data_IF_244108426944
#
_entry.id   IF_244108426944
#
_cell.length_a   1.000
_cell.length_b   1.000
_cell.length_c   1.000
_cell.angle_alpha   90.00
_cell.angle_beta   90.00
_cell.angle_gamma   90.00
#
_symmetry.space_group_name_H-M   'P 1'
#
loop_
_entity.id
_entity.type
_entity.pdbx_description
1 polymer ?
#
# COMPACT_ATOMS: atom_id res chain seq x y z
N UNK A 1 -21.50 -2.04 22.51
CA UNK A 1 -21.73 -2.83 21.43
C UNK A 1 -20.22 -2.59 20.64
N UNK A 2 -19.04 -3.26 20.87
CA UNK A 2 -17.91 -3.25 20.48
C UNK A 2 -18.12 -4.20 19.01
N UNK A 3 -17.76 -3.64 18.05
CA UNK A 3 -17.27 -4.09 16.85
C UNK A 3 -15.98 -4.06 16.64
N UNK A 4 -15.92 -5.60 17.02
CA UNK A 4 -14.15 -6.26 16.57
C UNK A 4 -13.74 -5.63 15.40
N UNK A 5 -12.79 -5.45 14.80
CA UNK A 5 -12.58 -5.46 13.57
C UNK A 5 -11.83 -6.67 13.23
N UNK A 6 -12.54 -7.10 11.73
CA UNK A 6 -12.19 -8.37 11.18
C UNK A 6 -10.50 -8.43 11.23
N UNK A 7 -10.24 -9.36 11.01
CA UNK A 7 -8.32 -10.03 11.49
C UNK A 7 -8.23 -9.46 10.00
N UNK A 8 -7.11 -8.64 9.70
CA UNK A 8 -7.09 -8.20 8.21
C UNK A 8 -5.99 -9.55 8.24
N UNK A 9 -5.94 -10.20 7.00
CA UNK A 9 -5.53 -11.09 6.78
C UNK A 9 -4.19 -10.90 6.86
N UNK A 10 -3.25 -12.08 7.16
CA UNK A 10 -1.91 -12.13 7.44
C UNK A 10 -1.16 -11.42 6.16
N UNK A 11 -0.65 -10.28 6.25
CA UNK A 11 0.51 -10.08 4.85
C UNK A 11 1.47 -11.09 4.53
N UNK A 12 1.35 -11.89 3.63
CA UNK A 12 2.38 -12.72 3.11
C UNK A 12 3.47 -12.27 2.65
N UNK A 13 4.13 -12.27 3.27
CA UNK A 13 5.83 -11.34 3.25
C UNK A 13 6.25 -11.80 1.62
N UNK A 14 5.83 -13.24 1.51
CA UNK A 14 6.52 -13.33 0.44
C UNK A 14 5.98 -12.67 -1.17
N UNK A 15 4.77 -12.02 -1.22
CA UNK A 15 4.12 -11.08 -2.05
C UNK A 15 4.50 -9.41 -1.94
N UNK A 16 5.48 -9.47 -1.09
CA UNK A 16 5.90 -8.08 -1.19
C UNK A 16 7.21 -7.76 -1.68
N UNK A 17 8.21 -9.04 -1.82
CA UNK A 17 8.85 -8.59 -3.01
C UNK A 17 8.24 -8.86 -4.34
N UNK A 18 6.75 -9.35 -4.42
CA UNK A 18 6.17 -9.20 -5.82
C UNK A 18 4.98 -7.45 -5.84
N UNK A 19 5.60 -6.33 -5.65
CA UNK A 19 4.71 -5.14 -5.80
C UNK A 19 4.14 -4.74 -6.93
N UNK A 20 4.22 -5.77 -8.07
CA UNK A 20 2.84 -5.36 -9.22
C UNK A 20 1.43 -6.73 -8.43
N UNK A 21 2.24 -7.49 -8.09
CA UNK A 21 0.84 -8.88 -7.18
C UNK A 21 0.36 -7.86 -6.03
N UNK A 22 1.26 -7.25 -4.98
CA UNK A 22 0.28 -6.69 -3.82
C UNK A 22 -0.26 -5.21 -4.16
N UNK A 23 -0.14 -4.49 -5.35
CA UNK A 23 -0.71 -3.43 -5.93
C UNK A 23 -1.50 -4.22 -6.90
N UNK A 24 -2.22 -5.09 -7.32
CA UNK A 24 -3.04 -6.29 -7.88
C UNK A 24 -4.11 -6.32 -6.66
N UNK A 25 -3.82 -6.78 -5.58
CA UNK A 25 -4.78 -6.90 -4.66
C UNK A 25 -5.44 -5.96 -4.01
N UNK A 26 -4.58 -4.80 -3.69
CA UNK A 26 -5.48 -3.83 -3.86
C UNK A 26 -6.39 -2.89 -4.48
N UNK A 27 -6.19 -3.50 -5.37
CA UNK A 27 -6.68 -2.59 -7.18
C UNK A 27 -6.14 -0.84 -7.36
N UNK A 28 -5.02 -1.40 -6.55
CA UNK A 28 -3.91 0.10 -7.13
C UNK A 28 -3.32 -0.42 -8.36
N UNK A 29 -2.99 -1.24 -8.90
CA UNK A 29 -1.94 -1.84 -10.09
C UNK A 29 -1.24 -0.92 -10.91
N UNK A 30 -2.45 0.56 -11.41
CA UNK A 30 -2.04 1.56 -12.19
C UNK A 30 -0.89 2.52 -11.72
N UNK A 31 -0.55 2.17 -10.54
CA UNK A 31 0.38 2.94 -9.81
C UNK A 31 1.50 2.33 -9.27
N UNK A 32 1.78 1.27 -9.79
CA UNK A 32 2.86 -0.05 -9.72
C UNK A 32 3.95 0.48 -10.13
N UNK A 33 3.84 1.51 -11.43
CA UNK A 33 5.43 2.16 -11.92
C UNK A 33 5.51 2.89 -11.38
N UNK A 34 5.11 3.78 -10.10
CA UNK A 34 5.66 4.77 -9.35
C UNK A 34 6.51 4.34 -8.88
N UNK A 35 6.59 3.12 -8.09
CA UNK A 35 7.58 2.47 -7.27
C UNK A 35 8.65 1.05 -7.54
N UNK A 36 8.63 1.37 -8.86
CA UNK A 36 9.17 0.31 -9.62
C UNK A 36 10.80 0.15 -9.15
N UNK A 37 11.72 1.50 -8.54
CA UNK A 37 12.58 1.66 -7.70
C UNK A 37 12.64 1.59 -6.33
N UNK A 38 11.31 1.45 -5.71
CA UNK A 38 11.56 1.26 -4.56
C UNK A 38 11.19 -0.45 -3.75
N UNK A 39 11.64 -0.64 -2.50
CA UNK A 39 11.21 -1.88 -1.86
C UNK A 39 10.04 -1.41 -1.03
N UNK A 40 9.22 -2.55 -1.11
CA UNK A 40 8.11 -2.48 0.10
C UNK A 40 8.57 -2.13 1.61
N UNK A 41 9.72 -2.01 1.99
CA UNK A 41 10.24 -1.40 2.88
C UNK A 41 10.16 0.05 3.10
N UNK A 42 10.78 0.69 1.62
CA UNK A 42 10.68 1.94 1.45
C UNK A 42 9.37 2.83 1.40
N UNK A 43 8.53 1.65 0.86
CA UNK A 43 7.08 2.06 0.81
C UNK A 43 6.04 1.99 1.72
N UNK A 44 6.58 1.45 3.14
CA UNK A 44 5.69 1.41 4.38
C UNK A 44 6.43 2.47 5.02
N UNK A 45 7.29 3.18 4.83
CA UNK A 45 7.55 4.27 5.56
C UNK A 45 7.57 5.73 4.59
N UNK A 46 6.65 5.73 3.76
CA UNK A 46 5.63 6.68 3.11
C UNK A 46 4.92 7.37 3.81
N UNK A 47 4.41 8.51 3.68
CA UNK A 47 3.55 8.96 4.37
C UNK A 47 2.70 9.93 3.20
N UNK A 48 1.64 10.76 3.35
CA UNK A 48 0.61 11.25 2.71
C UNK A 48 1.13 12.33 1.42
N UNK A 49 2.15 12.95 2.45
CA UNK A 49 2.61 13.94 1.37
C UNK A 49 3.86 13.29 0.29
N UNK A 50 4.14 12.57 0.59
CA UNK A 50 5.34 11.67 -0.16
C UNK A 50 4.81 11.29 -1.35
N UNK A 51 3.64 10.20 -1.11
CA UNK A 51 2.95 9.35 -1.52
C UNK A 51 1.95 10.25 -2.83
N UNK A 52 2.06 11.85 -2.35
CA UNK A 52 1.37 13.20 -3.41
C UNK A 52 2.52 13.44 -4.15
N UNK A 53 3.69 13.71 -3.68
CA UNK A 53 4.74 14.03 -4.52
C UNK A 53 5.50 12.74 -5.53
N UNK A 54 5.30 11.53 -5.23
CA UNK A 54 5.30 10.40 -6.15
C UNK A 54 4.51 10.37 -7.53
N UNK A 55 3.39 11.25 -7.17
CA UNK A 55 2.69 11.07 -8.00
C UNK A 55 1.17 10.41 -7.86
N UNK A 56 0.61 9.68 -7.03
CA UNK A 56 -0.72 9.74 -5.84
C UNK A 56 -1.24 10.61 -5.69
N UNK A 57 -1.47 11.05 -6.99
CA UNK A 57 -2.78 12.12 -6.43
C UNK A 57 -3.90 12.57 -5.81
N UNK A 58 -4.63 10.77 -5.99
CA UNK A 58 -6.16 10.58 -5.72
C UNK A 58 -5.91 10.55 -4.21
N UNK A 59 -6.37 11.44 -3.37
CA UNK A 59 -7.01 10.91 -2.16
C UNK A 59 -6.88 10.16 -1.38
N UNK A 60 -8.15 9.34 -1.93
CA UNK A 60 -8.57 7.87 -1.96
C UNK A 60 -7.81 7.11 -2.28
N UNK A 61 -6.66 7.05 -3.05
CA UNK A 61 -5.87 6.06 -2.89
C UNK A 61 -4.60 6.00 -2.04
N UNK A 62 -4.34 7.65 -1.83
CA UNK A 62 -3.10 7.33 -0.94
C UNK A 62 -3.40 7.02 0.58
N UNK A 63 -4.78 7.12 1.13
CA UNK A 63 -5.59 6.76 1.94
C UNK A 63 -5.63 5.53 2.14
N UNK A 64 -5.82 4.71 1.34
CA UNK A 64 -5.60 2.93 0.61
C UNK A 64 -4.74 2.85 1.18
N UNK A 65 -3.64 3.42 0.19
CA UNK A 65 -2.05 2.95 -0.01
C UNK A 65 -1.53 2.57 1.93
N UNK A 66 -1.92 4.10 2.36
CA UNK A 66 -1.62 3.62 4.39
C UNK A 66 -2.21 2.62 4.88
N UNK A 67 -3.08 2.92 4.93
CA UNK A 67 -4.17 1.95 5.12
C UNK A 67 -3.38 0.43 5.79
N UNK A 68 -3.15 0.30 4.33
CA UNK A 68 -2.51 -1.08 4.13
C UNK A 68 -0.76 -1.39 4.58
N UNK A 69 -0.29 -0.11 4.47
CA UNK A 69 1.10 -0.18 4.91
C UNK A 69 0.78 -0.21 6.18
N UNK A 70 0.49 -0.05 7.25
CA UNK A 70 0.17 0.30 8.57
C UNK A 70 -0.16 -1.27 9.04
N UNK A 71 -0.70 -2.35 8.12
CA UNK A 71 -1.14 -3.58 8.72
C UNK A 71 0.61 -4.44 8.34
N UNK A 72 1.29 -4.05 7.94
CA UNK A 72 2.99 -4.62 7.58
C UNK A 72 3.73 -4.66 8.50
#
# INVERSE_FOLDING_TARGET
>A
GEKSPKPMEPVDFALLDDIPGWFRSMRLHKYTSLFENMTWREMVALDDEKLNEIGVAALGARRKMLKVFESV
#
